data_IF_045860949140
#
_entry.id   IF_045860949140
#
_cell.length_a   1.000
_cell.length_b   1.000
_cell.length_c   1.000
_cell.angle_alpha   90.00
_cell.angle_beta   90.00
_cell.angle_gamma   90.00
#
_symmetry.space_group_name_H-M   'P 1'
#
loop_
_entity.id
_entity.type
_entity.pdbx_description
1 polymer ?
#
# COMPACT_ATOMS: atom_id res chain seq x y z
N UNK A 1 17.76 -10.38 25.18
CA UNK A 1 18.21 -9.36 23.72
C UNK A 1 18.23 -9.28 22.53
N UNK A 2 17.15 -9.18 21.88
CA UNK A 2 17.26 -9.65 20.41
C UNK A 2 18.11 -8.44 19.53
N UNK A 3 19.28 -9.04 18.79
CA UNK A 3 20.30 -8.25 18.16
C UNK A 3 19.72 -7.59 17.35
N UNK A 4 20.37 -5.97 17.38
CA UNK A 4 20.50 -5.02 16.59
C UNK A 4 21.17 -5.52 15.26
N UNK A 5 20.21 -5.27 14.55
CA UNK A 5 20.82 -5.28 13.01
C UNK A 5 21.23 -4.42 11.95
N UNK A 6 22.28 -4.40 11.92
CA UNK A 6 22.85 -3.06 10.80
C UNK A 6 22.53 -2.90 9.06
N UNK A 7 22.62 -1.87 8.77
CA UNK A 7 22.22 -2.12 7.01
C UNK A 7 22.79 -0.60 6.67
N UNK A 8 23.44 -0.54 5.48
CA UNK A 8 23.83 0.95 4.68
C UNK A 8 23.05 1.38 4.14
N UNK A 9 21.84 0.99 3.88
CA UNK A 9 20.28 1.47 3.21
C UNK A 9 19.15 1.33 3.72
N UNK A 10 18.73 1.94 4.71
CA UNK A 10 16.65 1.63 5.39
C UNK A 10 15.86 2.22 4.39
N UNK A 11 15.05 1.27 3.66
CA UNK A 11 13.97 2.35 3.71
C UNK A 11 13.00 2.17 4.16
N UNK A 12 11.92 3.08 4.53
CA UNK A 12 10.64 3.26 5.76
C UNK A 12 9.92 3.34 4.67
N UNK A 13 8.80 2.71 3.96
CA UNK A 13 7.58 2.91 3.91
C UNK A 13 7.57 2.05 2.57
N UNK A 14 7.09 0.68 1.91
CA UNK A 14 7.63 0.38 0.68
C UNK A 14 6.26 1.41 -0.51
N UNK A 15 6.40 2.38 -0.28
CA UNK A 15 5.52 3.30 -1.02
C UNK A 15 6.10 2.74 -2.84
N UNK A 16 5.87 3.41 -3.47
CA UNK A 16 6.16 3.47 -5.22
C UNK A 16 7.64 4.31 -4.82
N UNK A 17 7.76 4.74 -4.47
CA UNK A 17 9.05 5.88 -4.42
C UNK A 17 10.10 4.87 -3.52
N UNK A 18 9.52 4.08 -2.59
CA UNK A 18 10.21 3.34 -1.55
C UNK A 18 10.96 1.68 -2.26
N UNK A 19 9.89 1.38 -3.12
CA UNK A 19 10.02 0.44 -3.94
C UNK A 19 11.41 0.71 -5.13
N UNK A 20 11.53 1.76 -5.67
CA UNK A 20 12.47 2.51 -6.42
C UNK A 20 13.44 2.67 -6.13
N UNK A 21 13.72 3.40 -4.87
CA UNK A 21 14.95 3.57 -4.50
C UNK A 21 15.59 2.31 -3.52
N UNK A 22 14.45 1.21 -3.34
CA UNK A 22 15.17 -0.40 -2.62
C UNK A 22 15.75 -0.86 -4.05
N UNK A 23 14.56 -1.02 -4.33
CA UNK A 23 15.81 -1.73 -6.19
C UNK A 23 16.73 -0.84 -6.98
N UNK A 24 16.73 0.31 -6.56
CA UNK A 24 18.15 0.56 -7.48
C UNK A 24 19.15 0.95 -6.49
N UNK A 25 18.81 0.96 -5.00
CA UNK A 25 20.24 0.79 -3.89
C UNK A 25 21.03 -0.71 -3.32
N UNK A 26 20.35 -1.31 -4.16
CA UNK A 26 21.07 -3.16 -4.18
C UNK A 26 22.63 -2.87 -4.58
N UNK A 27 22.71 -2.03 -5.08
CA UNK A 27 24.73 -2.03 -4.94
C UNK A 27 25.19 -1.38 -3.92
N UNK A 28 24.20 -1.11 -3.19
CA UNK A 28 24.93 -1.00 -1.39
C UNK A 28 24.50 -1.65 -0.63
N UNK A 29 24.84 -3.03 -0.85
CA UNK A 29 24.78 -4.32 0.20
C UNK A 29 25.18 -3.84 1.92
N UNK A 30 24.12 -4.06 2.54
CA UNK A 30 22.46 -4.69 2.48
C UNK A 30 21.69 -4.16 2.99
N UNK A 31 20.68 -3.93 1.55
CA UNK A 31 19.33 -3.00 1.55
C UNK A 31 18.36 -3.67 1.93
N UNK A 32 17.85 -2.57 2.82
CA UNK A 32 16.17 -3.13 3.80
C UNK A 32 15.37 -2.16 3.49
N UNK A 33 13.89 -2.95 2.98
CA UNK A 33 12.94 -2.32 3.08
C UNK A 33 12.07 -2.45 4.28
N UNK A 34 11.49 -1.88 5.28
CA UNK A 34 10.29 -1.93 5.75
C UNK A 34 9.03 -1.29 5.28
N UNK A 35 8.13 -1.98 5.32
CA UNK A 35 7.08 -2.17 4.85
C UNK A 35 6.22 -1.73 6.39
N UNK A 36 5.27 -0.44 6.41
CA UNK A 36 4.57 0.05 7.06
C UNK A 36 3.28 -0.69 6.98
N UNK A 37 3.05 -1.11 7.86
CA UNK A 37 1.75 -2.45 8.46
C UNK A 37 0.71 -1.08 9.05
N UNK A 38 -0.47 -1.19 8.86
CA UNK A 38 -0.96 0.01 8.86
C UNK A 38 -1.62 -0.10 9.93
N UNK A 39 -0.85 0.27 11.46
CA UNK A 39 -1.37 0.65 12.85
C UNK A 39 -1.46 1.48 13.10
N UNK A 40 -2.76 1.86 12.82
CA UNK A 40 -3.48 3.05 13.94
C UNK A 40 -2.26 4.05 14.27
N UNK A 41 -2.02 4.84 13.96
CA UNK A 41 -1.12 5.96 15.02
C UNK A 41 -1.94 6.26 16.14
N UNK A 42 -1.18 5.98 17.76
CA UNK A 42 -2.18 6.62 18.54
C UNK A 42 -1.08 7.72 18.52
N UNK A 43 -1.83 9.46 17.62
CA UNK A 43 -1.59 10.23 18.13
C UNK A 43 -1.45 10.72 19.77
N UNK A 44 -0.81 10.34 20.75
CA UNK A 44 -0.91 10.54 21.68
C UNK A 44 -1.83 12.13 22.24
N UNK A 45 -3.15 12.35 21.96
CA UNK A 45 -4.09 12.57 22.85
C UNK A 45 -5.23 11.87 23.66
N UNK A 46 -4.17 12.24 25.24
CA UNK A 46 -5.11 11.48 26.34
C UNK A 46 -6.52 11.65 26.09
N UNK A 47 -7.25 11.05 25.72
CA UNK A 47 -8.96 10.62 26.15
C UNK A 47 -9.37 9.60 25.71
N UNK A 48 -9.65 8.29 26.54
CA UNK A 48 -10.11 7.40 26.48
C UNK A 48 -11.75 7.23 25.11
N UNK A 49 -11.38 6.59 24.08
CA UNK A 49 -12.24 5.98 23.12
C UNK A 49 -11.74 5.37 22.05
N UNK A 50 -11.37 3.96 22.27
CA UNK A 50 -11.14 2.94 21.40
C UNK A 50 -12.33 2.80 20.43
N UNK A 51 -12.23 4.04 19.82
CA UNK A 51 -13.27 3.32 18.03
C UNK A 51 -12.98 2.90 16.73
N UNK A 52 -13.03 1.96 16.96
CA UNK A 52 -12.06 0.54 15.65
C UNK A 52 -13.38 0.76 14.41
N UNK A 53 -14.31 2.13 14.25
CA UNK A 53 -15.38 1.72 13.72
C UNK A 53 -16.12 2.48 11.91
N UNK A 54 -14.80 2.95 11.68
CA UNK A 54 -14.81 3.48 10.05
C UNK A 54 -13.78 2.78 9.43
N UNK A 55 -13.04 2.03 9.21
CA UNK A 55 -12.01 1.22 8.50
C UNK A 55 -12.04 0.06 9.30
N UNK A 56 -13.14 -0.71 9.35
CA UNK A 56 -13.80 -2.29 9.63
C UNK A 56 -14.11 -2.74 8.12
N UNK A 57 -14.32 -2.05 7.23
CA UNK A 57 -14.65 -3.20 6.14
C UNK A 57 -13.84 -3.12 5.08
N UNK A 58 -12.16 -2.58 5.11
CA UNK A 58 -11.17 -3.32 4.22
C UNK A 58 -10.08 -3.28 5.30
N UNK A 59 -10.21 -3.80 6.46
CA UNK A 59 -8.80 -4.99 6.92
C UNK A 59 -9.30 -5.66 6.17
N UNK A 60 -8.08 -5.98 5.37
CA UNK A 60 -7.63 -7.34 4.48
C UNK A 60 -6.47 -7.67 4.63
N UNK A 61 -6.40 -9.39 4.94
CA UNK A 61 -5.34 -10.04 5.69
C UNK A 61 -3.43 -9.79 4.82
N UNK A 62 -3.68 -9.14 3.27
CA UNK A 62 -2.40 -9.16 2.84
C UNK A 62 -1.86 -7.44 2.71
N UNK A 63 -0.79 -7.92 2.88
CA UNK A 63 0.69 -7.60 3.09
C UNK A 63 1.48 -6.31 2.05
N UNK A 64 0.62 -5.60 1.23
CA UNK A 64 1.14 -4.58 0.29
C UNK A 64 -0.40 -3.81 -0.33
N UNK A 65 -1.53 -4.00 -0.08
CA UNK A 65 -2.10 -3.39 -0.55
C UNK A 65 -2.72 -2.08 -0.76
N UNK A 66 -2.03 -1.55 1.00
CA UNK A 66 -1.98 0.16 0.18
C UNK A 66 -1.85 0.78 -0.74
N UNK A 67 -0.30 0.26 -1.77
CA UNK A 67 -0.26 1.06 -2.79
C UNK A 67 -0.57 0.92 -4.09
N UNK A 68 -1.09 -0.08 -4.00
CA UNK A 68 -2.42 -0.29 -5.41
C UNK A 68 -3.74 -0.57 -5.08
N UNK A 69 -3.82 -0.02 -4.03
CA UNK A 69 -5.70 0.32 -3.93
C UNK A 69 -5.93 1.53 -3.92
N UNK A 70 -5.22 2.41 -3.51
CA UNK A 70 -5.04 3.92 -3.73
C UNK A 70 -4.28 4.55 -4.91
N UNK A 71 -3.80 3.66 -6.10
CA UNK A 71 -2.81 4.26 -7.01
C UNK A 71 -3.83 4.59 -8.08
N UNK A 72 -3.30 5.01 -8.75
CA UNK A 72 -4.07 5.48 -10.37
C UNK A 72 -4.26 4.34 -11.34
N UNK A 73 -3.96 2.84 -10.48
CA UNK A 73 -4.04 2.09 -11.50
C UNK A 73 -5.35 1.11 -11.38
N UNK A 74 -6.27 1.49 -10.52
CA UNK A 74 -7.50 0.74 -10.07
C UNK A 74 -8.68 2.22 -10.69
N UNK A 75 -7.93 3.50 -10.29
CA UNK A 75 -8.78 4.42 -10.99
C UNK A 75 -9.03 4.39 -12.42
N UNK A 76 -7.78 4.30 -13.36
CA UNK A 76 -7.72 4.02 -14.65
C UNK A 76 -8.64 2.85 -15.33
N UNK A 77 -8.59 2.14 -14.13
CA UNK A 77 -8.83 0.89 -14.98
C UNK A 77 -10.75 0.70 -14.58
N UNK A 78 -11.16 1.64 -13.55
CA UNK A 78 -12.84 1.78 -13.86
C UNK A 78 -12.66 2.70 -14.49
N UNK A 79 -12.14 4.06 -14.46
CA UNK A 79 -12.56 4.92 -15.75
C UNK A 79 -12.40 4.34 -17.03
N UNK A 80 -11.75 3.09 -17.50
CA UNK A 80 -11.97 2.69 -18.47
C UNK A 80 -12.88 1.77 -18.55
N UNK A 81 -13.67 0.91 -17.84
CA UNK A 81 -14.83 0.31 -17.89
C UNK A 81 -16.11 1.88 -17.99
N UNK A 82 -15.77 2.77 -17.64
CA UNK A 82 -16.99 3.94 -17.69
C UNK A 82 -16.85 4.08 -19.02
N UNK A 83 -15.57 4.57 -19.61
CA UNK A 83 -15.37 4.67 -21.27
C UNK A 83 -15.80 3.71 -22.14
N UNK A 84 -15.59 2.08 -21.69
CA UNK A 84 -16.41 0.88 -22.64
C UNK A 84 -17.90 1.12 -22.62
N UNK A 85 -18.62 1.84 -21.61
CA UNK A 85 -20.04 1.99 -21.72
C UNK A 85 -20.35 2.69 -22.59
N UNK A 86 -19.61 3.64 -22.73
CA UNK A 86 -19.85 4.72 -23.76
C UNK A 86 -19.55 4.11 -25.39
N UNK A 87 -18.41 3.11 -25.45
CA UNK A 87 -18.33 2.84 -26.38
C UNK A 87 -19.19 1.93 -27.39
N UNK A 88 -19.87 1.32 -26.02
CA UNK A 88 -20.39 -0.04 -27.18
C UNK A 88 -22.12 0.86 -27.33
N UNK A 89 -22.55 2.16 -27.02
CA UNK A 89 -23.58 2.75 -27.57
C UNK A 89 -22.81 3.37 -28.63
N UNK A 90 -22.07 3.51 -28.85
CA UNK A 90 -21.15 4.37 -29.99
C UNK A 90 -20.93 3.05 -31.12
N UNK A 91 -20.78 2.36 -30.51
CA UNK A 91 -20.34 0.96 -31.70
C UNK A 91 -22.18 0.80 -32.43
N UNK A 92 -23.05 0.56 -32.16
CA UNK A 92 -24.07 0.48 -33.12
C UNK A 92 -24.04 1.67 -34.33
N UNK A 93 -23.55 3.17 -34.12
CA UNK A 93 -23.75 3.87 -35.99
C UNK A 93 -22.20 3.19 -36.15
N UNK A 94 -21.33 2.46 -35.77
CA UNK A 94 -20.01 2.02 -36.44
C UNK A 94 -20.99 0.74 -37.28
N UNK A 95 -21.90 0.28 -37.19
CA UNK A 95 -22.16 -0.78 -37.92
C UNK A 95 -21.97 -2.25 -36.74
N UNK A 96 -21.51 -2.43 -35.64
CA UNK A 96 -21.72 -3.30 -34.50
C UNK A 96 -22.98 -3.75 -34.16
N UNK A 97 -23.79 -4.61 -34.35
CA UNK A 97 -24.73 -5.14 -33.83
C UNK A 97 -24.47 -5.89 -32.36
N UNK A 98 -25.01 -4.95 -31.48
CA UNK A 98 -24.69 -5.30 -29.83
C UNK A 98 -26.28 -5.75 -29.35
N UNK A 99 -26.60 -6.49 -28.90
CA UNK A 99 -27.48 -6.88 -27.95
C UNK A 99 -27.83 -5.96 -27.12
N UNK A 100 -28.86 -5.39 -27.16
CA UNK A 100 -29.42 -3.98 -25.95
C UNK A 100 -30.59 -4.94 -25.04
N UNK A 101 -30.83 -4.56 -23.85
CA UNK A 101 -30.17 -3.76 -22.69
C UNK A 101 -28.79 -4.26 -22.06
N UNK A 102 -27.48 -3.28 -21.82
CA UNK A 102 -26.24 -3.83 -21.43
C UNK A 102 -26.28 -3.38 -20.12
N UNK A 103 -26.42 -4.52 -19.09
CA UNK A 103 -26.24 -4.31 -18.12
C UNK A 103 -24.83 -4.16 -17.20
N UNK A 104 -24.15 -3.31 -16.51
CA UNK A 104 -22.80 -3.28 -15.90
C UNK A 104 -23.07 -4.20 -14.70
N UNK A 105 -22.09 -4.60 -14.47
CA UNK A 105 -22.04 -6.20 -13.26
C UNK A 105 -20.84 -5.24 -12.57
N UNK A 106 -21.28 -4.67 -11.41
CA UNK A 106 -20.04 -3.94 -10.61
C UNK A 106 -19.28 -4.81 -9.80
N UNK A 107 -20.02 -6.44 -9.30
CA UNK A 107 -19.11 -6.83 -8.66
C UNK A 107 -17.44 -7.89 -9.72
N UNK A 108 -18.19 -8.02 -11.07
CA UNK A 108 -17.67 -8.87 -11.89
C UNK A 108 -16.10 -7.47 -11.93
N UNK A 109 -16.19 -6.34 -12.37
CA UNK A 109 -15.58 -5.44 -12.64
C UNK A 109 -14.83 -5.15 -10.92
N UNK A 110 -15.18 -4.89 -10.46
CA UNK A 110 -14.55 -4.95 -9.27
C UNK A 110 -13.57 -5.86 -8.80
N UNK A 111 -14.07 -7.58 -8.71
CA UNK A 111 -13.07 -8.58 -8.60
C UNK A 111 -11.96 -8.81 -9.90
N UNK A 112 -12.21 -8.40 -11.08
CA UNK A 112 -10.82 -8.15 -11.78
C UNK A 112 -9.80 -7.07 -11.70
N UNK A 113 -10.44 -5.50 -11.62
CA UNK A 113 -9.58 -5.06 -10.98
C UNK A 113 -8.86 -5.35 -9.28
N UNK A 114 -9.36 -6.25 -8.33
CA UNK A 114 -8.65 -6.27 -7.41
C UNK A 114 -7.57 -7.59 -8.10
N UNK A 115 -8.13 -8.55 -8.63
CA UNK A 115 -7.14 -9.22 -8.86
C UNK A 115 -5.54 -8.74 -9.84
N UNK A 116 -5.94 -7.89 -10.77
CA UNK A 116 -4.86 -7.57 -11.22
C UNK A 116 -4.15 -6.94 -9.95
N UNK A 117 -4.89 -6.17 -9.00
CA UNK A 117 -3.99 -5.26 -8.03
C UNK A 117 -3.29 -6.78 -7.36
N UNK A 118 -3.78 -8.04 -6.92
CA UNK A 118 -2.85 -8.79 -6.67
C UNK A 118 -1.72 -9.43 -7.59
N UNK A 119 -1.89 -9.46 -8.73
CA UNK A 119 -0.58 -9.81 -9.49
C UNK A 119 0.22 -8.76 -9.54
N UNK A 120 0.02 -7.48 -9.41
CA UNK A 120 1.16 -6.44 -9.32
C UNK A 120 2.17 -6.52 -8.07
N UNK A 121 1.48 -6.61 -6.94
CA UNK A 121 1.65 -7.23 -5.68
C UNK A 121 2.71 -8.25 -5.64
N UNK A 122 2.20 -9.28 -5.90
CA UNK A 122 2.74 -11.01 -6.18
C UNK A 122 4.23 -10.75 -7.27
N UNK A 123 4.05 -9.77 -7.83
CA UNK A 123 5.26 -9.39 -8.89
C UNK A 123 6.36 -8.34 -8.32
N UNK A 124 5.67 -7.20 -7.64
CA UNK A 124 6.77 -6.39 -6.48
C UNK A 124 7.50 -7.50 -5.61
N UNK A 125 6.74 -8.61 -5.22
CA UNK A 125 7.62 -9.26 -4.52
C UNK A 125 8.58 -9.64 -4.80
N UNK A 126 8.49 -10.77 -6.02
CA UNK A 126 9.28 -11.64 -6.35
C UNK A 126 10.31 -10.79 -6.98
N UNK A 127 10.53 -9.77 -7.76
CA UNK A 127 11.15 -8.49 -8.19
C UNK A 127 12.07 -8.14 -6.82
N UNK A 128 11.68 -7.90 -5.40
CA UNK A 128 12.46 -7.54 -4.12
C UNK A 128 13.15 -8.66 -3.86
N UNK A 129 12.84 -10.16 -3.90
CA UNK A 129 13.67 -11.49 -4.15
C UNK A 129 14.56 -11.69 -4.63
N UNK A 130 14.39 -11.46 -6.22
CA UNK A 130 15.56 -11.49 -7.30
C UNK A 130 16.64 -10.60 -6.67
N UNK A 131 16.21 -9.59 -6.34
CA UNK A 131 17.27 -8.51 -5.81
C UNK A 131 17.90 -8.77 -4.70
N UNK A 132 17.49 -9.57 -4.16
CA UNK A 132 18.34 -10.23 -2.48
C UNK A 132 17.75 -9.15 -1.37
N UNK A 133 17.18 -7.96 -1.88
CA UNK A 133 16.56 -6.74 -0.96
C UNK A 133 15.67 -7.90 0.04
N UNK A 134 16.12 -7.61 1.60
CA UNK A 134 15.45 -8.07 2.69
C UNK A 134 14.29 -7.05 3.18
N UNK A 135 12.85 -7.87 3.20
CA UNK A 135 11.68 -6.86 3.30
C UNK A 135 11.73 -7.57 5.10
N UNK A 136 10.99 -6.49 5.62
CA UNK A 136 10.57 -6.66 6.82
C UNK A 136 8.84 -5.64 7.00
N UNK A 137 7.97 -6.49 7.30
CA UNK A 137 6.72 -5.87 7.47
C UNK A 137 6.48 -5.55 8.73
N UNK A 138 7.06 -4.25 9.38
CA UNK A 138 6.65 -4.21 10.39
C UNK A 138 6.35 -2.70 10.40
N UNK A 139 6.07 -1.73 11.34
CA UNK A 139 5.49 0.14 11.92
C UNK A 139 6.91 0.03 12.21
N UNK A 140 7.46 0.53 11.87
CA UNK A 140 8.64 1.76 12.02
C UNK A 140 8.25 3.09 12.73
N UNK A 141 9.86 3.28 13.68
CA UNK A 141 8.95 4.39 14.47
C UNK A 141 10.67 4.58 14.96
N UNK A 142 11.14 5.83 14.45
CA UNK A 142 13.20 6.12 15.01
C UNK A 142 12.71 6.20 16.57
N UNK A 143 13.96 5.34 17.19
CA UNK A 143 14.45 5.74 18.18
C UNK A 143 15.73 7.08 18.50
N UNK A 144 16.29 7.11 17.43
CA UNK A 144 17.40 7.56 17.55
C UNK A 144 17.90 7.84 15.71
N UNK A 145 18.33 8.92 15.61
CA UNK A 145 19.25 9.51 13.93
C UNK A 145 19.38 8.37 13.17
N UNK A 146 20.12 7.07 13.97
CA UNK A 146 20.42 5.86 12.62
C UNK A 146 19.54 4.89 13.48
N UNK A 147 19.04 4.66 14.31
CA UNK A 147 18.32 3.49 15.01
C UNK A 147 16.77 3.54 14.86
N UNK A 148 15.95 2.14 14.21
CA UNK A 148 14.71 2.61 13.71
C UNK A 148 14.10 1.33 14.73
N UNK A 149 12.92 1.49 15.62
CA UNK A 149 12.31 0.68 16.18
C UNK A 149 11.06 -0.46 15.15
N UNK A 150 11.17 -1.07 14.72
CA UNK A 150 9.87 -2.10 14.16
C UNK A 150 9.02 -2.80 14.54
N UNK A 151 7.81 -2.29 14.94
CA UNK A 151 6.83 -3.41 15.78
C UNK A 151 6.34 -4.43 14.39
N UNK A 152 6.30 -5.54 14.80
CA UNK A 152 5.23 -6.61 14.19
C UNK A 152 4.12 -6.72 14.50
N UNK A 153 2.69 -7.39 13.58
CA UNK A 153 1.53 -7.16 14.13
C UNK A 153 1.96 -8.23 15.11
N UNK A 154 2.48 -8.73 16.04
CA UNK A 154 2.77 -9.91 16.95
C UNK A 154 2.78 -9.16 18.09
N UNK A 155 3.28 -7.45 17.83
CA UNK A 155 3.77 -6.67 19.07
C UNK A 155 5.35 -6.87 19.18
N UNK A 156 5.73 -8.06 18.67
CA UNK A 156 7.65 -8.02 19.06
C UNK A 156 8.25 -6.69 17.83
N UNK A 157 9.23 -6.50 19.16
CA UNK A 157 9.77 -4.82 18.68
C UNK A 157 11.24 -5.61 18.26
N UNK A 158 11.74 -4.96 17.17
CA UNK A 158 13.19 -5.25 16.79
C UNK A 158 13.47 -4.27 16.25
N UNK A 159 15.14 -3.89 16.75
CA UNK A 159 15.84 -2.67 16.75
C UNK A 159 16.51 -2.89 15.31
N UNK A 160 16.85 -1.81 14.33
CA UNK A 160 17.31 -2.12 13.08
C UNK A 160 18.12 -0.27 13.22
N UNK A 161 19.18 -0.88 12.47
CA UNK A 161 20.50 0.72 12.37
C UNK A 161 20.82 0.60 11.37
N UNK A 162 20.81 2.17 10.65
CA UNK A 162 21.23 2.59 8.92
C UNK A 162 21.75 3.36 8.98
N UNK A 163 22.77 3.12 8.02
CA UNK A 163 24.10 4.60 7.95
C UNK A 163 23.14 5.42 7.34
N UNK A 164 22.23 5.32 6.12
CA UNK A 164 21.50 5.78 4.91
C UNK A 164 19.78 5.56 5.47
N UNK A 165 19.01 6.61 5.85
CA UNK A 165 17.32 6.27 6.03
C UNK A 165 16.88 6.92 5.04
N UNK A 166 15.60 6.55 4.35
CA UNK A 166 15.33 6.91 3.14
C UNK A 166 13.51 7.03 3.59
N UNK A 167 12.82 8.11 4.02
CA UNK A 167 11.10 7.96 4.26
C UNK A 167 10.61 8.09 3.42
N UNK A 168 9.82 7.04 3.16
CA UNK A 168 8.95 6.66 1.45
C UNK A 168 7.16 6.17 2.43
N UNK A 169 7.25 7.43 3.55
CA UNK A 169 5.61 6.66 4.14
C UNK A 169 4.39 6.94 3.50
N UNK A 170 4.62 7.89 2.26
CA UNK A 170 3.66 8.52 1.89
C UNK A 170 2.36 9.18 2.63
N UNK A 171 1.30 9.12 1.78
CA UNK A 171 -0.11 9.87 2.68
C UNK A 171 -1.07 9.29 2.81
N UNK A 172 -1.88 9.70 3.66
CA UNK A 172 -3.55 9.50 3.75
C UNK A 172 -4.54 9.98 3.52
N UNK A 173 -5.39 9.77 3.47
CA UNK A 173 -6.86 10.71 3.00
C UNK A 173 -7.24 11.22 5.04
N UNK A 174 -7.36 12.25 4.38
CA UNK A 174 -7.72 13.25 5.57
C UNK A 174 -8.62 13.81 5.70
N UNK A 175 -9.81 13.45 7.16
CA UNK A 175 -11.14 13.48 7.27
C UNK A 175 -11.29 15.05 7.69
N UNK A 176 -12.11 15.98 7.39
CA UNK A 176 -12.27 17.24 8.07
C UNK A 176 -12.72 17.04 9.80
N UNK A 177 -12.40 17.88 10.05
CA UNK A 177 -13.13 18.03 11.50
C UNK A 177 -14.03 18.25 11.86
N UNK A 178 -14.53 19.52 10.93
CA UNK A 178 -15.86 20.04 11.08
C UNK A 178 -16.86 20.09 10.93
N UNK A 179 -17.04 18.67 10.48
CA UNK A 179 -18.55 17.87 9.57
C UNK A 179 -18.70 16.69 11.00
N UNK A 180 -19.48 17.08 11.70
CA UNK A 180 -20.25 15.69 12.60
C UNK A 180 -20.73 14.77 11.20
N UNK A 181 -20.35 13.36 12.14
CA UNK A 181 -20.34 12.00 11.62
C UNK A 181 -19.99 11.42 10.54
N UNK A 182 -18.08 12.02 9.82
CA UNK A 182 -17.36 11.77 9.37
C UNK A 182 -16.17 10.86 9.92
N UNK A 183 -16.50 10.46 11.09
CA UNK A 183 -15.93 9.67 11.97
C UNK A 183 -16.32 8.30 12.60
#
# INVERSE_FOLDING_TARGET
MEGQQSFDLLVIGGGSGGLACAKEGVGLDPCLLLGLTGGSMPVSCSAHLQMSLSFQLLSWEGRWQWLTMWSPLPKKLMHQAALLGAMVKDAHHYGWEVAQPIQHNWKKMAEAVQNHVKSLNWGHRVQLQDRKVKYFNVKASFVDKHTVCGVDKGGKTTLLSADHIVIATGGRPRYPTQVSGLL
#
